data_IF_900491602574
#
_entry.id   IF_900491602574
#
_cell.length_a   1.000
_cell.length_b   1.000
_cell.length_c   1.000
_cell.angle_alpha   90.00
_cell.angle_beta   90.00
_cell.angle_gamma   90.00
#
_symmetry.space_group_name_H-M   'P 1'
#
loop_
_entity.id
_entity.type
_entity.pdbx_description
1 polymer ?
#
# COMPACT_ATOMS: atom_id res chain seq x y z
N UNK A 1 57.75 -14.17 27.03
CA UNK A 1 58.20 -15.21 25.84
C UNK A 1 58.81 -14.45 25.01
N UNK A 2 59.75 -14.41 25.29
CA UNK A 2 61.07 -13.40 24.37
C UNK A 2 61.70 -14.07 23.43
N UNK A 3 62.16 -13.59 22.07
CA UNK A 3 63.05 -14.27 21.45
C UNK A 3 63.11 -13.19 20.33
N UNK A 4 64.43 -12.27 20.40
CA UNK A 4 65.32 -12.38 20.22
C UNK A 4 65.98 -12.98 18.46
N UNK A 5 66.32 -12.26 17.89
CA UNK A 5 66.83 -12.46 16.15
C UNK A 5 68.13 -12.24 16.37
N UNK A 6 68.81 -12.86 15.82
CA UNK A 6 70.85 -13.11 15.95
C UNK A 6 71.05 -12.64 14.89
N UNK A 7 71.58 -11.65 15.40
CA UNK A 7 73.09 -10.56 13.65
C UNK A 7 74.12 -11.48 14.17
N UNK A 8 74.32 -12.49 13.18
CA UNK A 8 75.49 -13.58 13.05
C UNK A 8 75.83 -14.12 11.81
N UNK A 9 76.50 -13.29 10.79
CA UNK A 9 77.22 -13.51 9.45
C UNK A 9 77.31 -12.02 8.96
N UNK A 10 78.51 -11.19 9.32
CA UNK A 10 79.42 -10.85 8.19
C UNK A 10 80.70 -10.21 9.13
N UNK A 11 81.29 -11.37 9.44
CA UNK A 11 82.78 -11.06 10.00
C UNK A 11 83.89 -12.01 9.90
N UNK A 12 84.09 -12.57 8.69
CA UNK A 12 85.23 -13.50 8.44
C UNK A 12 85.64 -13.15 6.85
N UNK A 13 86.47 -12.10 6.76
CA UNK A 13 87.09 -11.95 5.07
C UNK A 13 88.22 -10.86 5.79
N UNK A 14 89.02 -10.68 6.70
CA UNK A 14 90.33 -10.36 7.13
C UNK A 14 91.09 -11.35 7.58
N UNK A 15 91.84 -12.27 6.38
CA UNK A 15 92.89 -12.96 6.69
C UNK A 15 93.98 -12.50 5.98
N UNK A 16 95.28 -12.16 6.25
CA UNK A 16 96.30 -12.51 5.73
C UNK A 16 96.97 -11.46 4.12
N UNK A 17 97.95 -10.93 5.06
CA UNK A 17 99.08 -10.37 4.18
C UNK A 17 100.41 -9.76 4.88
N UNK A 18 100.98 -10.60 5.46
CA UNK A 18 102.40 -9.79 6.10
C UNK A 18 103.36 -10.97 5.61
N UNK A 19 104.61 -10.30 4.85
CA UNK A 19 105.84 -10.94 4.70
C UNK A 19 105.80 -10.75 2.74
N UNK A 20 106.58 -10.01 2.07
CA UNK A 20 108.27 -10.15 2.35
C UNK A 20 108.72 -8.90 1.64
N UNK A 21 109.72 -8.21 2.31
CA UNK A 21 110.47 -7.10 1.80
C UNK A 21 111.95 -7.94 1.72
N UNK A 22 112.14 -8.18 0.78
CA UNK A 22 113.96 -8.04 0.07
C UNK A 22 113.94 -8.75 -1.47
N UNK A 23 114.52 -6.98 -2.34
CA UNK A 23 115.27 -7.21 -3.18
C UNK A 23 115.65 -7.50 -4.48
N UNK A 24 114.65 -7.41 -5.19
CA UNK A 24 115.78 -7.33 -6.79
C UNK A 24 114.95 -6.17 -7.60
N UNK A 25 116.65 -5.32 -7.65
CA UNK A 25 116.43 -4.48 -8.85
C UNK A 25 115.50 -3.48 -9.58
N UNK A 26 115.74 -2.15 -9.23
CA UNK A 26 115.63 -1.15 -10.68
C UNK A 26 115.33 -1.13 -11.43
N UNK A 27 114.80 -2.11 -12.19
CA UNK A 27 114.37 -1.96 -13.49
C UNK A 27 113.01 -1.34 -13.83
N UNK A 28 113.41 -0.31 -14.23
CA UNK A 28 112.83 0.76 -14.85
C UNK A 28 112.25 0.04 -15.89
N UNK A 29 111.25 -0.42 -15.82
CA UNK A 29 110.03 -0.99 -17.02
C UNK A 29 109.54 -0.16 -17.28
N UNK A 30 110.38 0.86 -18.19
CA UNK A 30 109.48 2.04 -18.84
C UNK A 30 108.54 1.50 -19.68
N UNK A 31 107.38 1.45 -18.94
CA UNK A 31 105.94 1.19 -19.94
C UNK A 31 106.32 2.06 -20.70
N UNK A 32 106.09 2.07 -22.16
CA UNK A 32 105.33 3.13 -22.73
C UNK A 32 104.37 4.14 -22.28
N UNK A 33 104.40 4.95 -21.97
CA UNK A 33 103.41 5.85 -21.33
C UNK A 33 101.90 6.17 -22.43
N UNK A 34 102.59 5.65 -23.51
CA UNK A 34 101.91 5.48 -24.89
C UNK A 34 100.72 4.29 -24.53
N UNK A 35 101.25 2.82 -24.62
CA UNK A 35 99.70 2.27 -23.51
C UNK A 35 99.19 2.07 -22.60
N UNK A 36 99.43 2.70 -21.65
CA UNK A 36 98.90 3.31 -20.13
C UNK A 36 98.02 3.82 -20.58
N UNK A 37 98.17 5.30 -21.43
CA UNK A 37 97.32 6.45 -21.85
C UNK A 37 96.17 5.66 -22.79
N UNK A 38 96.56 4.53 -23.58
CA UNK A 38 95.52 4.00 -24.37
C UNK A 38 94.36 3.33 -23.60
N UNK A 39 95.20 2.77 -22.76
CA UNK A 39 94.24 2.11 -21.94
C UNK A 39 93.32 2.31 -20.79
N UNK A 40 93.71 3.75 -20.66
CA UNK A 40 93.08 4.77 -19.92
C UNK A 40 91.80 5.44 -20.96
N UNK A 41 91.77 5.37 -21.69
CA UNK A 41 90.88 6.11 -23.39
C UNK A 41 90.04 4.65 -23.10
N UNK A 42 90.17 3.67 -23.40
CA UNK A 42 89.19 3.16 -23.56
C UNK A 42 88.43 2.41 -22.30
N UNK A 43 89.25 2.57 -21.12
CA UNK A 43 88.09 2.69 -19.72
C UNK A 43 87.21 3.95 -19.71
N UNK A 44 87.80 4.74 -20.24
CA UNK A 44 86.53 5.83 -19.74
C UNK A 44 85.76 5.85 -20.94
N UNK A 45 85.80 5.43 -22.45
CA UNK A 45 85.02 4.68 -22.90
C UNK A 45 84.16 3.76 -22.82
N UNK A 46 84.63 3.02 -22.04
CA UNK A 46 83.90 1.67 -21.64
C UNK A 46 83.03 2.12 -20.33
N UNK A 47 83.45 3.39 -19.68
CA UNK A 47 82.73 3.80 -18.39
C UNK A 47 81.62 4.59 -18.70
N UNK A 48 81.76 5.59 -19.81
CA UNK A 48 80.69 6.78 -20.60
C UNK A 48 79.64 5.53 -20.93
N UNK A 49 80.24 4.39 -21.59
CA UNK A 49 79.02 3.80 -22.53
C UNK A 49 78.16 3.24 -21.26
N UNK A 50 78.64 2.42 -20.46
CA UNK A 50 78.17 2.14 -18.96
C UNK A 50 77.48 3.13 -18.39
N UNK A 51 77.79 4.07 -18.44
CA UNK A 51 76.91 5.22 -18.02
C UNK A 51 75.78 5.77 -18.22
N UNK A 52 76.15 5.87 -20.00
CA UNK A 52 74.90 6.01 -21.22
C UNK A 52 73.84 5.01 -21.03
N UNK A 53 74.52 3.98 -21.07
CA UNK A 53 73.80 2.66 -20.91
C UNK A 53 72.39 2.47 -19.33
N UNK A 54 73.01 2.85 -18.47
CA UNK A 54 72.77 2.91 -17.33
C UNK A 54 71.43 4.21 -17.44
N UNK A 55 72.22 4.89 -17.82
CA UNK A 55 70.84 6.12 -18.02
C UNK A 55 69.66 6.40 -18.88
N UNK A 56 70.06 5.19 -19.99
CA UNK A 56 68.88 4.91 -20.60
C UNK A 56 68.15 3.90 -20.71
N UNK A 57 68.43 3.21 -19.60
CA UNK A 57 67.51 2.38 -18.61
C UNK A 57 66.76 2.50 -17.34
N UNK A 58 67.54 3.46 -16.91
CA UNK A 58 66.70 4.18 -15.84
C UNK A 58 65.28 5.26 -16.63
N UNK A 59 66.06 6.05 -17.65
CA UNK A 59 65.07 7.03 -18.64
C UNK A 59 63.44 6.54 -18.98
N UNK A 60 63.99 4.79 -19.40
CA UNK A 60 62.80 3.71 -19.78
C UNK A 60 61.78 3.80 -19.10
N UNK A 61 62.80 2.82 -17.74
CA UNK A 61 61.77 2.65 -16.55
C UNK A 61 61.21 4.02 -15.91
N UNK A 62 61.57 4.87 -15.84
CA UNK A 62 61.00 5.96 -15.36
C UNK A 62 59.60 6.75 -15.88
N UNK A 63 59.62 6.11 -17.58
CA UNK A 63 58.82 6.47 -18.60
C UNK A 63 57.89 5.28 -18.48
N UNK A 64 58.44 3.93 -18.26
CA UNK A 64 57.37 2.56 -18.43
C UNK A 64 56.56 2.96 -16.81
N UNK A 65 56.82 3.73 -15.48
CA UNK A 65 57.01 3.91 -14.34
C UNK A 65 55.75 4.87 -14.36
N UNK A 66 55.77 5.70 -15.26
CA UNK A 66 54.91 6.85 -15.69
C UNK A 66 53.75 6.48 -16.22
N UNK A 67 54.06 5.69 -17.36
CA UNK A 67 52.92 5.70 -18.32
C UNK A 67 51.71 4.67 -17.15
N UNK A 68 52.35 3.05 -16.66
CA UNK A 68 51.57 2.66 -15.45
C UNK A 68 50.92 3.63 -14.99
N UNK A 69 51.64 4.64 -13.75
CA UNK A 69 50.68 5.68 -13.13
C UNK A 69 49.40 6.69 -14.04
N UNK A 70 49.69 6.63 -14.87
CA UNK A 70 48.48 7.33 -16.30
C UNK A 70 47.31 6.07 -16.11
N UNK A 71 47.91 4.73 -16.47
CA UNK A 71 46.76 3.83 -16.51
C UNK A 71 45.79 3.81 -15.53
N UNK A 72 46.53 3.56 -14.33
CA UNK A 72 45.94 3.47 -12.88
C UNK A 72 44.95 4.57 -12.73
N UNK A 73 45.41 6.26 -12.97
CA UNK A 73 44.76 7.57 -12.86
C UNK A 73 43.42 7.06 -13.96
N UNK A 74 43.43 6.88 -15.39
CA UNK A 74 42.46 6.44 -15.97
C UNK A 74 41.47 5.83 -15.76
N UNK A 75 41.60 4.21 -14.81
CA UNK A 75 41.15 3.46 -14.48
C UNK A 75 40.58 4.12 -13.21
N UNK A 76 40.80 4.64 -12.37
CA UNK A 76 40.41 5.86 -10.95
C UNK A 76 39.25 6.11 -11.13
N UNK A 77 39.60 7.10 -12.20
CA UNK A 77 38.66 8.06 -12.93
C UNK A 77 37.02 7.14 -13.64
N UNK A 78 37.64 5.98 -14.76
CA UNK A 78 36.36 5.13 -14.73
C UNK A 78 35.67 4.62 -13.96
N UNK A 79 36.46 4.30 -12.96
CA UNK A 79 35.59 4.05 -11.22
C UNK A 79 34.75 4.70 -10.54
N UNK A 80 35.37 5.86 -10.13
CA UNK A 80 34.73 7.09 -10.14
C UNK A 80 33.49 7.42 -10.84
N UNK A 81 33.42 6.96 -12.26
CA UNK A 81 32.23 7.58 -13.08
C UNK A 81 31.07 6.21 -12.51
N UNK A 82 31.75 4.85 -12.50
CA UNK A 82 30.59 3.69 -12.40
C UNK A 82 30.18 4.27 -11.20
N UNK A 83 30.67 4.06 -9.75
CA UNK A 83 29.87 4.57 -9.12
C UNK A 83 29.41 5.94 -8.30
N UNK A 84 29.50 6.84 -9.49
CA UNK A 84 28.53 7.45 -9.62
C UNK A 84 27.07 7.48 -10.28
N UNK A 85 27.48 6.18 -11.57
CA UNK A 85 26.17 6.12 -12.11
C UNK A 85 25.49 4.80 -11.48
N UNK A 86 26.39 3.99 -10.43
CA UNK A 86 25.57 2.98 -9.40
C UNK A 86 24.60 3.61 -8.75
N UNK A 87 25.38 4.87 -7.43
CA UNK A 87 24.42 5.85 -6.62
C UNK A 87 23.68 6.62 -7.31
N UNK A 88 23.24 6.57 -8.62
CA UNK A 88 22.14 7.19 -9.30
C UNK A 88 21.07 6.39 -9.55
N UNK A 89 21.03 5.47 -9.69
CA UNK A 89 20.69 3.75 -10.09
C UNK A 89 19.70 3.82 -9.18
N UNK A 90 20.68 3.38 -7.58
CA UNK A 90 20.20 3.11 -6.39
C UNK A 90 19.34 4.20 -6.03
N UNK A 91 19.22 5.10 -6.03
CA UNK A 91 18.14 6.50 -6.01
C UNK A 91 17.21 6.32 -6.43
N UNK A 92 17.29 5.92 -7.97
CA UNK A 92 16.09 5.76 -8.53
C UNK A 92 15.56 4.57 -8.32
N UNK A 93 16.15 3.25 -7.57
CA UNK A 93 15.51 2.08 -7.22
C UNK A 93 14.91 2.90 -5.93
N UNK A 94 15.25 2.87 -4.90
CA UNK A 94 14.91 3.07 -3.63
C UNK A 94 13.65 4.32 -4.04
N UNK A 95 13.43 5.08 -4.69
CA UNK A 95 12.35 5.91 -5.22
C UNK A 95 11.50 5.12 -5.91
N UNK A 96 11.73 4.02 -6.96
CA UNK A 96 10.44 3.21 -7.49
C UNK A 96 9.90 2.26 -5.97
N UNK A 97 10.73 1.52 -5.23
CA UNK A 97 10.46 0.92 -3.91
C UNK A 97 9.77 1.58 -3.16
N UNK A 98 9.70 3.38 -2.85
CA UNK A 98 9.00 3.70 -1.94
C UNK A 98 7.72 4.10 -3.03
N UNK A 99 7.08 4.20 -3.98
CA UNK A 99 6.56 4.95 -5.14
C UNK A 99 5.25 3.78 -5.13
N UNK A 100 6.01 1.92 -4.90
CA UNK A 100 5.36 1.11 -4.80
C UNK A 100 4.64 0.55 -3.81
N UNK A 101 5.83 0.89 -2.88
CA UNK A 101 4.89 0.51 -1.18
C UNK A 101 4.43 1.08 -0.86
N UNK A 102 4.08 2.69 -1.09
CA UNK A 102 3.33 3.64 -1.11
C UNK A 102 1.49 3.34 -1.78
N UNK A 103 2.04 2.50 -3.16
CA UNK A 103 0.70 2.26 -4.15
C UNK A 103 0.11 1.15 -3.40
N UNK A 104 1.12 -0.23 -3.00
CA UNK A 104 0.36 -1.13 -2.36
C UNK A 104 -0.39 -0.67 -1.34
N UNK A 105 -0.03 0.13 -0.50
CA UNK A 105 -0.75 0.49 0.63
C UNK A 105 -2.06 1.41 0.63
N UNK A 106 -1.93 1.91 -0.38
CA UNK A 106 -3.31 2.70 -0.93
C UNK A 106 -4.09 1.74 -1.57
N UNK A 107 -3.63 0.67 -2.34
CA UNK A 107 -4.64 -0.30 -2.57
C UNK A 107 -5.46 -1.11 -1.80
N UNK A 108 -4.39 -1.45 -0.25
CA UNK A 108 -4.72 -1.96 0.89
C UNK A 108 -5.91 -1.43 1.42
N UNK A 109 -5.58 0.03 1.63
CA UNK A 109 -6.98 0.85 2.38
C UNK A 109 -8.22 0.68 1.60
N UNK A 110 -8.17 1.06 -0.01
CA UNK A 110 -9.31 0.64 -0.68
C UNK A 110 -10.14 -0.08 -0.27
N UNK A 111 -9.25 -1.95 -0.69
CA UNK A 111 -9.56 -3.04 -0.30
C UNK A 111 -10.32 -3.17 1.00
N UNK A 112 -10.01 -2.72 2.30
CA UNK A 112 -10.35 -3.09 3.05
C UNK A 112 -11.54 -2.13 3.51
N UNK A 113 -11.67 -0.87 3.10
CA UNK A 113 -12.64 -0.01 3.37
C UNK A 113 -14.33 -0.53 2.33
N UNK A 114 -13.72 -0.94 0.95
CA UNK A 114 -14.98 -1.86 0.46
C UNK A 114 -15.14 -3.03 0.90
N UNK A 115 -14.63 -4.08 1.37
CA UNK A 115 -14.86 -5.10 2.23
C UNK A 115 -16.03 -5.25 3.17
N UNK A 116 -15.14 -3.87 4.39
CA UNK A 116 -16.20 -3.41 5.37
C UNK A 116 -17.60 -3.24 4.85
N UNK A 117 -17.46 -2.60 3.53
CA UNK A 117 -19.00 -1.70 2.74
C UNK A 117 -19.60 -3.18 2.46
N UNK A 118 -19.31 -4.55 1.80
CA UNK A 118 -19.71 -5.37 1.54
C UNK A 118 -19.74 -6.64 2.42
N UNK A 119 -19.10 -6.59 3.65
CA UNK A 119 -19.77 -7.05 5.12
C UNK A 119 -21.00 -7.54 5.43
N UNK A 120 -21.76 -8.14 5.20
CA UNK A 120 -23.22 -8.69 5.65
C UNK A 120 -23.44 -8.62 7.50
N UNK A 121 -24.54 -7.50 7.20
CA UNK A 121 -24.43 -7.59 8.73
C UNK A 121 -26.17 -8.21 9.31
N UNK A 122 -25.61 -8.82 10.44
CA UNK A 122 -26.83 -9.43 10.83
C UNK A 122 -27.66 -8.12 11.72
N UNK A 123 -29.34 -8.00 10.98
CA UNK A 123 -29.98 -7.38 11.50
C UNK A 123 -31.30 -7.50 12.23
N UNK A 124 -31.83 -7.28 13.40
CA UNK A 124 -33.24 -7.87 13.55
C UNK A 124 -34.43 -7.02 13.10
N UNK A 125 -34.95 -7.61 12.55
CA UNK A 125 -36.06 -6.49 11.25
C UNK A 125 -37.32 -7.28 11.83
N UNK A 126 -37.93 -6.92 12.97
CA UNK A 126 -39.70 -6.97 13.25
C UNK A 126 -39.43 -8.42 14.04
N UNK A 127 -38.15 -8.49 15.09
CA UNK A 127 -37.88 -9.64 15.03
C UNK A 127 -37.19 -11.50 14.60
N UNK A 128 -37.19 -10.64 13.26
CA UNK A 128 -36.38 -11.68 12.62
C UNK A 128 -35.06 -11.33 12.31
N UNK A 129 -33.89 -12.76 12.52
CA UNK A 129 -32.65 -11.89 11.99
C UNK A 129 -32.66 -12.56 10.58
N UNK A 130 -32.11 -11.27 10.16
CA UNK A 130 -31.79 -10.99 8.38
C UNK A 130 -30.64 -10.70 8.05
N UNK A 131 -29.93 -11.46 7.40
CA UNK A 131 -28.37 -11.38 6.72
C UNK A 131 -28.86 -9.98 5.78
N UNK A 132 -28.34 -8.65 5.73
CA UNK A 132 -28.20 -7.58 4.55
C UNK A 132 -27.09 -7.04 4.91
N UNK A 133 -27.28 -6.58 3.93
CA UNK A 133 -25.62 -5.37 3.00
C UNK A 133 -25.45 -4.78 4.06
N UNK A 134 -24.47 -4.23 4.32
CA UNK A 134 -24.32 -2.58 5.06
C UNK A 134 -24.52 -1.37 4.18
N UNK A 135 -24.55 -1.52 3.00
CA UNK A 135 -24.97 -0.33 2.10
C UNK A 135 -26.55 -0.15 2.34
N UNK A 136 -27.11 -1.72 2.54
CA UNK A 136 -28.82 -1.16 2.17
C UNK A 136 -29.18 -0.99 3.63
N UNK A 137 -28.70 -1.51 4.59
CA UNK A 137 -29.04 -1.54 6.01
C UNK A 137 -28.43 0.37 6.26
N UNK A 138 -27.90 1.23 5.57
CA UNK A 138 -27.16 2.39 5.86
C UNK A 138 -28.57 3.12 5.19
N UNK A 139 -28.70 2.68 3.78
CA UNK A 139 -29.77 3.61 2.94
C UNK A 139 -31.13 3.62 3.76
N UNK A 140 -31.72 2.39 4.71
CA UNK A 140 -32.78 2.22 4.59
C UNK A 140 -32.94 3.15 6.47
N UNK A 141 -31.70 2.93 7.28
CA UNK A 141 -31.50 3.68 8.31
C UNK A 141 -31.90 5.39 8.50
N UNK A 142 -30.82 5.78 7.37
CA UNK A 142 -30.85 7.22 6.73
C UNK A 142 -32.64 7.56 6.31
N UNK A 143 -33.05 6.67 5.66
CA UNK A 143 -34.46 6.76 5.22
C UNK A 143 -36.15 7.04 6.24
N UNK A 144 -35.58 6.29 7.10
CA UNK A 144 -36.16 6.21 8.50
C UNK A 144 -35.96 7.30 9.85
N UNK A 145 -34.71 7.54 9.30
CA UNK A 145 -34.53 8.71 10.40
C UNK A 145 -35.39 10.20 9.37
N UNK A 146 -35.34 10.31 8.69
CA UNK A 146 -36.58 11.35 7.88
C UNK A 146 -37.98 11.09 8.30
N UNK A 147 -38.01 10.09 8.46
CA UNK A 147 -39.35 9.63 9.05
C UNK A 147 -39.85 10.07 10.44
N UNK A 148 -38.58 9.54 11.00
CA UNK A 148 -38.83 9.63 12.79
C UNK A 148 -38.80 11.16 13.04
N UNK A 149 -38.08 11.67 12.16
CA UNK A 149 -37.68 13.54 12.42
C UNK A 149 -39.00 13.99 11.93
N UNK A 150 -40.33 13.14 11.48
CA UNK A 150 -41.44 13.72 11.01
C UNK A 150 -41.34 14.36 9.58
N UNK A 151 -40.27 14.27 8.80
CA UNK A 151 -39.81 14.83 7.90
C UNK A 151 -40.51 14.21 6.54
N UNK A 152 -41.61 14.10 6.72
CA UNK A 152 -42.60 12.70 5.81
C UNK A 152 -42.44 13.47 4.45
N UNK A 153 -42.25 14.24 4.12
CA UNK A 153 -42.25 14.75 2.76
C UNK A 153 -40.61 14.03 1.81
N UNK A 154 -39.87 13.90 2.48
CA UNK A 154 -38.82 13.91 2.31
C UNK A 154 -38.39 12.02 2.62
N UNK A 155 -39.19 11.82 3.22
CA UNK A 155 -38.94 9.96 3.72
C UNK A 155 -39.44 9.90 2.53
N UNK A 156 -40.71 9.50 1.73
CA UNK A 156 -41.49 9.07 1.09
C UNK A 156 -40.54 8.76 -0.07
N UNK A 157 -39.87 10.18 -0.99
CA UNK A 157 -38.76 9.81 -1.57
C UNK A 157 -37.69 8.38 -1.05
N UNK A 158 -36.80 8.82 -0.49
CA UNK A 158 -35.91 8.20 0.39
C UNK A 158 -35.93 6.79 0.52
N UNK A 159 -37.18 6.50 0.76
CA UNK A 159 -37.96 4.80 1.05
C UNK A 159 -38.16 4.74 -0.11
N UNK A 160 -39.02 5.09 -1.18
CA UNK A 160 -39.23 4.53 -1.99
C UNK A 160 -38.00 4.30 -3.02
N UNK A 161 -36.58 5.23 -3.30
CA UNK A 161 -35.59 4.75 -3.73
C UNK A 161 -34.97 3.56 -3.08
N UNK A 162 -35.10 3.70 -1.89
CA UNK A 162 -34.78 2.29 -1.13
C UNK A 162 -35.36 1.32 -1.54
N UNK A 163 -36.64 0.89 -1.64
CA UNK A 163 -37.86 -0.43 -2.24
C UNK A 163 -37.19 -0.43 -3.90
N UNK A 164 -36.77 0.64 -5.12
CA UNK A 164 -36.08 0.25 -5.74
C UNK A 164 -35.07 -0.86 -6.04
N UNK A 165 -34.00 0.31 -5.18
CA UNK A 165 -33.03 -0.63 -5.24
C UNK A 165 -32.59 -1.56 -4.64
N UNK A 166 -33.50 -2.13 -3.56
CA UNK A 166 -33.25 -3.22 -2.50
C UNK A 166 -34.74 -4.28 -2.39
N UNK A 167 -34.89 -4.24 -3.65
CA UNK A 167 -36.75 -5.09 -3.67
C UNK A 167 -36.63 -6.49 -3.20
N UNK A 168 -35.75 -7.20 -3.33
CA UNK A 168 -35.32 -8.31 -2.24
C UNK A 168 -34.94 -8.20 -0.48
N UNK A 169 -35.07 -6.77 -0.43
CA UNK A 169 -34.78 -6.25 1.04
C UNK A 169 -35.76 -6.95 2.31
N UNK A 170 -34.76 -7.75 3.10
CA UNK A 170 -35.80 -7.69 4.30
C UNK A 170 -36.41 -6.57 4.79
N UNK A 171 -36.08 -5.55 4.66
CA UNK A 171 -36.63 -4.09 5.28
C UNK A 171 -37.38 -3.67 4.42
N UNK A 172 -37.78 -4.22 2.50
CA UNK A 172 -38.46 -3.90 1.93
C UNK A 172 -40.06 -3.63 2.39
N UNK A 173 -40.55 -4.76 3.05
CA UNK A 173 -41.82 -4.69 3.55
C UNK A 173 -42.22 -2.99 4.43
N UNK A 174 -41.28 -3.31 5.60
CA UNK A 174 -40.70 -2.25 6.57
C UNK A 174 -40.90 -1.07 5.98
N UNK A 175 -39.99 -0.75 5.01
CA UNK A 175 -40.13 0.30 3.84
C UNK A 175 -41.35 1.19 3.19
N UNK A 176 -42.04 -0.10 2.84
CA UNK A 176 -43.28 0.07 2.18
C UNK A 176 -44.38 0.60 3.09
N UNK A 177 -44.49 -0.27 4.33
CA UNK A 177 -45.04 0.54 5.84
C UNK A 177 -45.14 1.56 5.92
N UNK A 178 -43.54 2.24 6.07
CA UNK A 178 -43.36 3.58 6.36
C UNK A 178 -43.57 4.55 5.16
N UNK A 179 -43.36 4.30 4.25
CA UNK A 179 -44.57 5.10 2.87
C UNK A 179 -45.43 5.76 2.78
N UNK A 180 -46.27 4.21 3.06
CA UNK A 180 -48.03 4.36 3.50
C UNK A 180 -48.15 5.16 4.76
N UNK A 181 -47.45 4.93 5.46
CA UNK A 181 -47.63 5.89 6.90
C UNK A 181 -47.44 7.56 6.82
N UNK A 182 -46.40 7.63 6.08
CA UNK A 182 -45.87 8.85 5.34
C UNK A 182 -46.58 9.81 4.95
N UNK A 183 -47.46 8.88 3.55
CA UNK A 183 -48.64 9.52 3.55
C UNK A 183 -49.93 10.05 4.01
N UNK A 184 -50.12 8.94 4.74
CA UNK A 184 -51.27 9.78 6.38
C UNK A 184 -50.85 10.45 7.04
N UNK A 185 -49.54 10.71 6.96
CA UNK A 185 -49.01 11.82 7.89
C UNK A 185 -49.35 12.92 7.94
N UNK A 186 -49.07 12.83 5.91
CA UNK A 186 -49.13 14.35 5.33
C UNK A 186 -50.18 14.22 4.88
N UNK A 187 -51.66 13.72 5.24
CA UNK A 187 -53.03 13.68 5.23
C UNK A 187 -53.67 13.37 3.66
N UNK A 188 -52.30 12.61 2.42
CA UNK A 188 -52.79 12.33 1.24
C UNK A 188 -53.46 10.47 1.31
N UNK A 189 -54.57 10.33 2.03
CA UNK A 189 -55.12 9.07 2.76
C UNK A 189 -55.55 8.04 1.47
N UNK A 190 -55.18 8.76 -0.02
CA UNK A 190 -55.57 7.74 -0.94
C UNK A 190 -54.04 7.24 -1.55
N UNK A 191 -53.31 8.13 -1.58
CA UNK A 191 -51.96 7.50 -1.37
C UNK A 191 -51.57 6.60 -0.38
N UNK A 192 -51.60 6.78 0.74
CA UNK A 192 -51.30 5.95 1.91
C UNK A 192 -52.54 4.57 1.43
N UNK A 193 -53.52 4.66 1.18
CA UNK A 193 -54.39 3.23 0.93
C UNK A 193 -53.88 2.47 -0.08
N UNK A 194 -53.42 3.08 -1.06
CA UNK A 194 -52.51 2.44 -2.23
C UNK A 194 -51.21 1.75 -1.47
N UNK A 195 -50.53 2.61 -1.32
CA UNK A 195 -49.27 1.76 -0.92
C UNK A 195 -48.92 0.68 0.44
N UNK A 196 -50.73 1.23 1.35
CA UNK A 196 -50.54 0.07 2.57
C UNK A 196 -51.35 -1.24 2.22
N UNK A 197 -52.30 -1.18 0.63
CA UNK A 197 -52.62 -2.07 0.22
C UNK A 197 -51.39 -3.49 -0.71
N UNK A 198 -50.85 -2.28 -1.49
CA UNK A 198 -49.58 -2.87 -1.90
C UNK A 198 -48.28 -4.14 -1.01
N UNK A 199 -48.66 -3.30 0.30
CA UNK A 199 -48.06 -3.97 1.16
C UNK A 199 -48.46 -5.78 1.80
N UNK A 200 -49.97 -5.60 2.05
CA UNK A 200 -50.62 -6.47 2.28
C UNK A 200 -50.57 -7.25 1.15
N UNK A 201 -50.79 -7.09 0.00
CA UNK A 201 -51.12 -7.81 -1.34
C UNK A 201 -49.83 -8.73 -1.39
N UNK A 202 -48.23 -7.81 -1.50
CA UNK A 202 -47.19 -8.62 -1.42
C UNK A 202 -46.52 -9.12 -0.57
N UNK A 203 -47.06 -8.80 1.14
CA UNK A 203 -46.58 -9.69 1.96
C UNK A 203 -47.59 -9.79 3.18
N UNK A 204 -48.48 -10.93 2.84
CA UNK A 204 -49.37 -11.36 3.45
C UNK A 204 -49.46 -11.53 4.98
N UNK A 205 -48.18 -12.33 5.10
CA UNK A 205 -47.46 -12.87 6.64
C UNK A 205 -46.93 -12.08 6.80
N UNK A 206 -46.69 -10.94 6.74
CA UNK A 206 -45.37 -10.09 7.14
C UNK A 206 -46.06 -9.21 8.84
N UNK A 207 -45.39 -9.09 9.72
CA UNK A 207 -45.84 -8.69 10.88
C UNK A 207 -46.32 -7.23 11.29
N UNK A 208 -45.94 -6.34 9.82
CA UNK A 208 -46.68 -5.15 9.85
C UNK A 208 -47.96 -5.19 8.72
N UNK A 209 -48.28 -6.42 7.99
CA UNK A 209 -49.38 -6.29 7.22
C UNK A 209 -50.96 -6.41 8.16
N UNK A 210 -51.20 -6.74 9.54
CA UNK A 210 -52.42 -6.43 10.06
C UNK A 210 -52.28 -4.81 10.63
N UNK A 211 -51.02 -4.50 11.01
CA UNK A 211 -51.03 -3.09 11.11
C UNK A 211 -51.09 -2.00 9.74
N UNK A 212 -50.66 -2.69 8.66
CA UNK A 212 -51.32 -1.94 7.67
C UNK A 212 -52.54 -2.11 7.08
N UNK A 213 -52.98 -2.60 7.51
CA UNK A 213 -54.65 -2.36 7.10
C UNK A 213 -55.32 -1.17 8.33
N UNK A 214 -54.81 -1.38 9.34
CA UNK A 214 -55.21 -0.47 10.39
C UNK A 214 -54.87 0.84 9.73
N UNK A 215 -53.73 1.40 9.10
CA UNK A 215 -53.57 2.59 8.39
C UNK A 215 -54.41 2.89 7.84
N UNK A 216 -55.25 1.53 6.70
CA UNK A 216 -55.85 2.02 5.34
C UNK A 216 -57.53 2.05 6.26
N UNK A 217 -58.06 1.34 7.28
CA UNK A 217 -59.04 1.69 8.00
C UNK A 217 -59.10 3.29 8.45
N UNK A 218 -57.79 3.69 9.40
CA UNK A 218 -58.03 5.41 9.64
C UNK A 218 -57.99 5.97 8.90
N UNK A 219 -57.09 5.49 6.94
CA UNK A 219 -57.13 6.81 6.22
C UNK A 219 -58.58 6.79 5.74
N UNK A 220 -59.69 5.03 5.38
CA UNK A 220 -61.05 5.59 5.16
C UNK A 220 -61.82 6.13 6.02
N UNK A 221 -61.19 6.08 7.17
CA UNK A 221 -62.31 6.93 8.33
C UNK A 221 -62.25 8.60 7.89
N UNK A 222 -60.95 8.69 7.64
CA UNK A 222 -60.55 10.85 7.72
C UNK A 222 -60.87 10.82 6.36
N UNK A 223 -61.21 9.78 5.50
CA UNK A 223 -61.69 10.03 3.77
C UNK A 223 -63.75 9.90 4.09
N UNK A 224 -64.28 9.46 5.36
CA UNK A 224 -65.99 9.67 5.22
C UNK A 224 -65.99 8.19 4.53
N UNK A 225 -65.15 7.20 4.09
CA UNK A 225 -65.87 5.83 3.69
C UNK A 225 -65.71 4.86 4.73
N UNK A 226 -66.61 4.76 5.95
CA UNK A 226 -67.22 4.35 7.24
C UNK A 226 -67.81 2.96 6.76
N UNK A 227 -67.98 3.00 5.44
CA UNK A 227 -68.00 1.24 4.94
C UNK A 227 -66.96 0.82 4.85
N UNK A 228 -66.22 1.24 3.94
CA UNK A 228 -64.71 0.91 3.48
C UNK A 228 -64.06 0.24 4.98
N UNK A 229 -63.86 1.39 5.60
CA UNK A 229 -63.67 0.76 6.96
C UNK A 229 -63.09 0.27 7.66
N UNK A 230 -65.00 -0.13 8.18
CA UNK A 230 -65.71 -1.37 8.59
C UNK A 230 -65.36 -2.75 8.04
N UNK A 231 -65.36 -2.35 6.74
CA UNK A 231 -64.99 -3.74 6.04
C UNK A 231 -63.36 -4.04 6.31
N UNK A 232 -62.79 -3.16 6.21
CA UNK A 232 -61.04 -3.32 6.30
C UNK A 232 -61.42 -3.98 8.09
N UNK A 233 -61.76 -3.05 9.17
CA UNK A 233 -61.39 -3.79 9.98
C UNK A 233 -62.03 -5.42 10.51
N UNK A 234 -62.90 -5.54 9.67
CA UNK A 234 -63.82 -7.05 9.93
C UNK A 234 -62.59 -8.15 9.32
N UNK A 235 -62.26 -7.43 8.17
CA UNK A 235 -60.76 -8.29 7.73
C UNK A 235 -59.99 -8.77 8.48
N UNK A 236 -59.14 -7.47 9.22
CA UNK A 236 -57.87 -7.52 10.05
C UNK A 236 -58.40 -8.80 11.16
N UNK A 237 -59.79 -9.04 11.82
CA UNK A 237 -60.21 -9.66 13.11
C UNK A 237 -59.94 -11.15 12.39
N UNK A 238 -60.63 -11.12 11.03
CA UNK A 238 -60.84 -12.52 10.36
C UNK A 238 -59.44 -13.09 9.74
N UNK A 239 -58.70 -12.34 9.16
CA UNK A 239 -57.10 -12.52 8.35
C UNK A 239 -55.90 -12.83 9.53
N UNK A 240 -56.02 -12.11 10.67
CA UNK A 240 -55.37 -12.11 11.13
C UNK A 240 -55.79 -12.11 13.15
N UNK A 241 -55.85 -13.80 13.38
CA UNK A 241 -56.69 -13.41 14.77
C UNK A 241 -55.46 -13.09 15.56
N UNK A 242 -55.53 -13.00 16.68
CA UNK A 242 -54.84 -13.04 18.03
C UNK A 242 -53.92 -12.13 17.89
N UNK A 243 -52.90 -10.83 17.24
CA UNK A 243 -52.30 -10.05 16.79
C UNK A 243 -53.26 -9.12 17.41
N UNK A 244 -52.25 -7.54 18.37
CA UNK A 244 -52.45 -6.48 18.65
C UNK A 244 -53.24 -5.82 17.66
N UNK A 245 -53.42 -6.08 16.42
CA UNK A 245 -53.81 -5.37 15.79
C UNK A 245 -55.51 -5.87 15.30
N UNK A 246 -55.75 -6.76 15.68
CA UNK A 246 -57.13 -7.41 15.46
C UNK A 246 -57.82 -7.23 16.98
N UNK A 247 -57.46 -6.54 18.16
CA UNK A 247 -58.15 -6.26 19.11
C UNK A 247 -58.20 -4.53 18.93
N UNK A 248 -57.39 -3.76 18.69
CA UNK A 248 -57.61 -2.51 17.85
C UNK A 248 -58.58 -2.04 16.96
N UNK A 249 -58.92 -3.29 15.79
CA UNK A 249 -60.18 -3.37 15.16
C UNK A 249 -61.00 -3.90 15.69
N UNK A 250 -61.52 -4.72 16.43
CA UNK A 250 -62.48 -4.57 17.30
C UNK A 250 -63.10 -3.36 18.08
N UNK A 251 -61.88 -2.76 18.51
CA UNK A 251 -62.36 -1.30 19.58
C UNK A 251 -62.87 -0.28 18.33
N UNK A 252 -61.95 -0.14 17.52
CA UNK A 252 -62.52 0.59 16.33
C UNK A 252 -63.71 -0.06 15.34
N UNK A 253 -64.17 -0.77 14.91
CA UNK A 253 -65.23 -1.04 14.57
C UNK A 253 -66.72 -0.64 15.33
N UNK A 254 -66.44 -1.04 17.04
CA UNK A 254 -67.48 -0.65 18.30
C UNK A 254 -68.28 1.04 17.87
N UNK A 255 -66.63 1.81 17.78
CA UNK A 255 -66.71 3.15 17.00
C UNK A 255 -67.26 3.77 16.56
N UNK A 256 -67.63 3.01 14.98
CA UNK A 256 -68.27 3.03 14.05
C UNK A 256 -69.28 2.49 13.48
N UNK A 257 -69.87 2.05 14.53
CA UNK A 257 -71.55 2.02 14.75
C UNK A 257 -72.44 3.66 14.48
#
# INVERSE_FOLDING_TARGET
>A
MTLRISRLRLLAATACIGASLSGFSAHAALFSDDEARQAIIDLRKEVRERADQQSRKLADDLAQSQRSQLQLASQIEQLQQEIARLRGQIEILTKQVADTQQAQKDIYLDVDTRLKRLEPQTASIDGQQATVGADEKRAYDAAIDLFRNGNYADAIPALSNFVRQYPQSPYAPAAQFYIGSSHYALKDYKAAIAQQQSLVKNYPSNVRAPDALLVIAGSQVELNDRRGARSTLERIIRDYPGVPAAQTAKDRLELLK
#
